data_IF_968989705097
#
_entry.id   IF_968989705097
#
_cell.length_a   1.000
_cell.length_b   1.000
_cell.length_c   1.000
_cell.angle_alpha   90.00
_cell.angle_beta   90.00
_cell.angle_gamma   90.00
#
_symmetry.space_group_name_H-M   'P 1'
#
loop_
_entity.id
_entity.type
_entity.pdbx_description
1 polymer ?
#
# COMPACT_ATOMS: atom_id res chain seq x y z
N UNK A 1 60.62 20.46 20.97
CA UNK A 1 60.27 20.84 19.83
C UNK A 1 59.86 19.01 18.90
N UNK A 2 58.63 18.81 19.29
CA UNK A 2 57.53 19.57 18.53
C UNK A 2 57.00 19.58 17.13
N UNK A 3 57.46 17.64 16.79
CA UNK A 3 56.51 17.78 15.25
C UNK A 3 55.75 16.16 15.06
N UNK A 4 55.22 15.69 15.71
CA UNK A 4 54.78 14.28 15.79
C UNK A 4 53.28 14.31 16.54
N UNK A 5 52.30 15.28 16.95
CA UNK A 5 51.36 15.33 17.16
C UNK A 5 50.15 15.46 16.23
N UNK A 6 50.35 15.79 15.27
CA UNK A 6 49.83 16.37 13.65
C UNK A 6 48.85 15.32 13.19
N UNK A 7 49.52 14.19 13.21
CA UNK A 7 48.82 12.83 12.43
C UNK A 7 47.87 12.20 12.74
N UNK A 8 47.60 12.14 14.15
CA UNK A 8 46.57 11.80 14.58
C UNK A 8 45.36 12.39 15.21
N UNK A 9 45.24 13.09 14.16
CA UNK A 9 44.05 13.91 14.59
C UNK A 9 43.10 14.28 13.56
N UNK A 10 43.23 13.26 12.53
CA UNK A 10 42.84 13.29 10.99
C UNK A 10 42.32 12.10 10.59
N UNK A 11 41.92 11.32 11.57
CA UNK A 11 41.31 9.82 11.56
C UNK A 11 39.24 10.15 12.28
N UNK A 12 39.14 11.21 12.84
CA UNK A 12 38.00 11.62 13.87
C UNK A 12 37.14 12.23 12.43
N UNK A 13 37.27 12.48 11.86
CA UNK A 13 36.02 13.24 10.37
C UNK A 13 35.63 12.42 9.24
N UNK A 14 35.80 11.24 8.84
CA UNK A 14 35.21 10.40 8.50
C UNK A 14 34.15 9.28 8.84
N UNK A 15 33.40 9.85 9.89
CA UNK A 15 32.03 9.10 10.05
C UNK A 15 30.59 9.85 10.19
N UNK A 16 30.71 10.79 9.34
CA UNK A 16 29.18 11.33 9.53
C UNK A 16 29.05 11.13 7.33
N UNK A 17 27.88 10.27 7.67
CA UNK A 17 26.97 9.92 6.78
C UNK A 17 26.63 8.39 6.34
N UNK A 18 26.16 8.09 7.50
CA UNK A 18 24.45 7.19 7.36
C UNK A 18 23.66 7.81 7.01
N UNK A 19 23.34 8.36 5.47
CA UNK A 19 22.59 8.66 5.11
C UNK A 19 21.67 8.00 4.91
N UNK A 20 21.00 8.10 5.95
CA UNK A 20 19.40 7.33 6.09
C UNK A 20 18.69 7.91 4.49
N UNK A 21 18.69 7.36 3.72
CA UNK A 21 17.88 7.12 2.52
C UNK A 21 16.60 6.62 2.95
N UNK A 22 15.49 7.48 3.25
CA UNK A 22 14.50 7.27 3.64
C UNK A 22 13.83 6.60 1.78
N UNK A 23 14.37 5.31 1.97
CA UNK A 23 13.41 4.39 0.70
C UNK A 23 11.98 4.97 0.44
N UNK A 24 12.19 5.71 -0.22
CA UNK A 24 10.88 5.64 -0.88
C UNK A 24 10.27 4.19 -1.28
N UNK A 25 9.29 3.44 -0.26
CA UNK A 25 8.55 2.26 -0.78
C UNK A 25 7.99 2.13 -1.80
N UNK A 26 8.47 2.29 -3.03
CA UNK A 26 7.37 2.25 -4.02
C UNK A 26 6.46 0.78 -4.06
N UNK A 27 5.19 1.17 -3.21
CA UNK A 27 4.62 -0.15 -3.42
C UNK A 27 4.45 -0.88 -4.80
N UNK A 28 4.90 -1.87 -5.07
CA UNK A 28 4.93 -2.29 -6.58
C UNK A 28 3.53 -2.77 -6.32
N UNK A 29 2.32 -2.87 -7.13
CA UNK A 29 0.83 -3.06 -7.43
C UNK A 29 1.45 -4.12 -8.11
N UNK A 30 0.88 -5.09 -7.08
CA UNK A 30 0.78 -7.05 -8.17
C UNK A 30 -0.70 -7.04 -8.52
N UNK A 31 -1.12 -6.99 -9.49
CA UNK A 31 -2.22 -7.11 -10.19
C UNK A 31 -2.64 -8.81 -10.33
N UNK A 32 -3.18 -9.03 -10.09
CA UNK A 32 -3.71 -10.83 -10.15
C UNK A 32 -5.49 -10.58 -10.63
N UNK A 33 -5.20 -11.72 -11.21
CA UNK A 33 -7.08 -12.09 -11.54
C UNK A 33 -7.73 -12.57 -10.04
N UNK A 34 -9.15 -11.80 -10.40
CA UNK A 34 -9.81 -12.04 -9.05
C UNK A 34 -10.07 -13.54 -8.41
N UNK A 35 -10.16 -14.42 -9.90
CA UNK A 35 -10.41 -15.88 -9.63
C UNK A 35 -9.51 -16.72 -8.57
N UNK A 36 -8.04 -15.73 -8.74
CA UNK A 36 -6.87 -16.27 -7.28
C UNK A 36 -7.23 -16.12 -6.20
N UNK A 37 -8.41 -15.06 -5.57
CA UNK A 37 -8.87 -15.20 -4.16
C UNK A 37 -8.95 -16.66 -4.12
N UNK A 38 -9.67 -17.76 -4.49
CA UNK A 38 -9.93 -18.55 -3.87
C UNK A 38 -9.09 -19.68 -3.45
N UNK A 39 -7.81 -19.10 -3.67
CA UNK A 39 -6.72 -19.59 -3.95
C UNK A 39 -5.83 -19.19 -2.23
N UNK A 40 -5.66 -18.52 -2.05
CA UNK A 40 -5.42 -17.31 -0.96
C UNK A 40 -5.63 -18.03 0.27
N UNK A 41 -6.21 -18.66 0.70
CA UNK A 41 -6.49 -19.27 1.93
C UNK A 41 -5.38 -20.83 1.68
N UNK A 42 -5.04 -20.99 0.62
CA UNK A 42 -4.88 -22.53 0.35
C UNK A 42 -3.11 -22.33 0.53
N UNK A 43 -2.45 -21.25 -0.35
CA UNK A 43 -1.34 -21.92 -0.69
C UNK A 43 -0.50 -20.77 -0.02
N UNK A 44 0.57 -21.11 0.17
CA UNK A 44 1.52 -20.41 0.88
C UNK A 44 1.55 -19.35 -0.07
N UNK A 45 2.74 -18.35 0.36
CA UNK A 45 2.88 -16.33 -0.49
C UNK A 45 3.67 -17.11 -1.81
N UNK A 46 4.88 -17.77 -1.52
CA UNK A 46 5.79 -18.39 -3.07
C UNK A 46 5.38 -19.06 -3.68
N UNK A 47 4.13 -20.53 -3.11
CA UNK A 47 3.25 -21.07 -3.88
C UNK A 47 2.38 -20.07 -4.89
N UNK A 48 1.69 -18.86 -4.05
CA UNK A 48 0.62 -18.46 -4.75
C UNK A 48 1.05 -17.52 -5.92
N UNK A 49 2.53 -16.85 -5.44
CA UNK A 49 2.92 -16.00 -6.52
C UNK A 49 3.63 -16.94 -7.56
N UNK A 50 4.16 -18.04 -7.41
CA UNK A 50 4.74 -18.71 -8.66
C UNK A 50 3.46 -19.26 -9.28
N UNK A 51 2.49 -19.07 -8.60
CA UNK A 51 0.91 -20.08 -9.43
C UNK A 51 0.74 -18.73 -9.96
N UNK A 52 0.37 -17.59 -9.92
CA UNK A 52 -0.71 -16.31 -9.99
C UNK A 52 0.36 -15.20 -9.98
N UNK A 53 1.81 -14.74 -10.72
CA UNK A 53 2.43 -14.15 -10.44
C UNK A 53 1.99 -13.33 -11.20
N UNK A 54 0.56 -12.42 -11.68
CA UNK A 54 0.13 -11.44 -12.00
C UNK A 54 1.21 -10.45 -12.97
N UNK A 55 0.32 -9.37 -12.48
CA UNK A 55 1.04 -7.71 -13.09
C UNK A 55 1.61 -7.09 -12.28
N UNK A 56 2.85 -6.66 -12.65
CA UNK A 56 3.88 -5.43 -11.79
C UNK A 56 3.65 -4.27 -12.37
N UNK A 57 2.49 -3.09 -11.28
CA UNK A 57 2.85 -1.77 -11.85
C UNK A 57 3.26 -1.25 -10.91
N UNK A 58 3.41 -0.12 -11.29
CA UNK A 58 4.53 1.09 -10.66
C UNK A 58 3.46 1.55 -9.28
N UNK A 59 2.24 1.46 -9.80
CA UNK A 59 0.85 2.33 -8.74
C UNK A 59 -0.52 2.61 -9.28
N UNK A 60 -1.17 3.05 -8.74
CA UNK A 60 -2.84 2.70 -9.00
C UNK A 60 -3.57 3.24 -10.48
N UNK A 61 -2.46 4.33 -11.07
CA UNK A 61 -2.51 5.39 -12.18
C UNK A 61 -2.51 4.35 -13.42
N UNK A 62 -1.71 3.23 -13.34
CA UNK A 62 -1.12 2.18 -14.15
C UNK A 62 -2.30 0.95 -14.24
N UNK A 63 -3.28 0.94 -13.40
CA UNK A 63 -4.01 -0.20 -13.75
C UNK A 63 -5.62 0.15 -14.23
N UNK A 64 -5.70 -1.29 -15.20
CA UNK A 64 -7.28 -0.69 -15.83
C UNK A 64 -8.41 -0.31 -14.95
N UNK A 65 -9.47 0.56 -15.79
CA UNK A 65 -10.50 0.52 -15.09
C UNK A 65 -11.62 -0.20 -14.95
N UNK A 66 -11.88 -0.13 -13.29
CA UNK A 66 -12.60 -1.37 -12.61
C UNK A 66 -12.32 -1.50 -11.59
N UNK A 67 -13.04 -2.76 -10.49
CA UNK A 67 -13.24 -2.82 -9.25
C UNK A 67 -12.32 -4.04 -8.68
N UNK A 68 -11.29 -3.61 -7.95
CA UNK A 68 -10.29 -4.23 -7.61
C UNK A 68 -10.76 -4.25 -6.34
N UNK A 69 -10.54 -5.55 -5.50
CA UNK A 69 -10.05 -6.21 -3.80
C UNK A 69 -9.15 -6.15 -3.99
N UNK A 70 -8.60 -5.32 -2.73
CA UNK A 70 -7.17 -4.93 -2.86
C UNK A 70 -6.72 -5.44 -1.13
N UNK A 71 -5.60 -6.54 -0.97
CA UNK A 71 -4.92 -6.81 -0.09
C UNK A 71 -3.38 -6.14 0.84
N UNK A 72 -3.51 -5.48 1.31
CA UNK A 72 -2.11 -5.04 1.39
C UNK A 72 -1.72 -5.78 3.04
N UNK A 73 -0.24 -6.25 3.53
CA UNK A 73 0.40 -6.44 4.24
C UNK A 73 1.72 -6.32 4.08
N UNK A 74 2.48 -5.41 4.80
CA UNK A 74 4.24 -5.16 4.81
C UNK A 74 4.18 -4.55 3.65
N UNK A 75 5.03 -5.15 2.74
CA UNK A 75 5.42 -4.69 1.42
C UNK A 75 4.47 -5.74 0.87
N UNK A 76 3.46 -6.13 0.68
CA UNK A 76 2.51 -6.99 0.21
C UNK A 76 1.95 -6.20 -0.17
N UNK A 77 1.24 -5.50 -1.94
CA UNK A 77 0.35 -4.82 -2.75
C UNK A 77 -0.72 -5.76 -3.26
N UNK A 78 -1.38 -6.44 -3.24
CA UNK A 78 -2.25 -7.33 -4.29
C UNK A 78 -3.41 -6.43 -4.38
N UNK A 79 -3.48 -6.39 -5.82
CA UNK A 79 -4.95 -5.71 -6.39
C UNK A 79 -5.50 -6.76 -7.56
N UNK A 80 -6.94 -7.42 -6.97
CA UNK A 80 -7.90 -8.49 -7.36
C UNK A 80 -8.65 -8.24 -8.18
N UNK A 81 -8.34 -7.98 -9.64
CA UNK A 81 -9.36 -7.49 -10.64
C UNK A 81 -8.32 -6.94 -11.88
N UNK A 82 -9.21 -6.56 -13.00
CA UNK A 82 -10.37 -5.24 -12.97
C UNK A 82 -11.71 -6.63 -12.74
N UNK A 83 -12.83 -5.94 -12.16
CA UNK A 83 -14.27 -6.66 -11.32
C UNK A 83 -14.86 -5.72 -12.35
N UNK A 84 -16.12 -6.33 -12.91
CA UNK A 84 -17.13 -5.08 -13.91
C UNK A 84 -17.66 -4.67 -12.77
N UNK A 85 -18.86 -5.44 -11.83
CA UNK A 85 -19.35 -5.32 -10.75
C UNK A 85 -19.20 -5.18 -9.43
N UNK A 86 -19.65 -3.82 -9.10
CA UNK A 86 -19.23 -3.78 -6.99
C UNK A 86 -19.99 -4.87 -6.70
N UNK A 87 -20.77 -5.52 -6.79
CA UNK A 87 -21.44 -6.24 -5.89
C UNK A 87 -20.80 -7.59 -6.12
N UNK A 88 -20.42 -7.86 -7.24
CA UNK A 88 -19.09 -8.95 -7.33
C UNK A 88 -17.78 -8.91 -6.95
N UNK A 89 -17.60 -7.43 -6.83
CA UNK A 89 -16.38 -7.11 -6.08
C UNK A 89 -16.29 -7.60 -4.50
N UNK A 90 -17.51 -6.92 -4.04
CA UNK A 90 -18.17 -7.15 -2.48
C UNK A 90 -18.25 -8.73 -2.01
N UNK A 91 -18.67 -9.73 -2.83
CA UNK A 91 -18.52 -11.62 -2.35
C UNK A 91 -17.08 -11.54 -2.26
N UNK A 92 -16.54 -11.40 -3.84
CA UNK A 92 -14.83 -11.72 -3.53
C UNK A 92 -14.05 -11.05 -2.23
N UNK A 93 -14.48 -10.20 -1.83
CA UNK A 93 -13.97 -8.99 -0.72
C UNK A 93 -14.23 -9.93 0.99
N UNK A 94 -15.68 -10.41 0.59
CA UNK A 94 -16.39 -11.33 1.68
C UNK A 94 -15.21 -12.73 1.70
N UNK A 95 -15.16 -13.27 0.54
CA UNK A 95 -14.49 -14.48 0.50
C UNK A 95 -12.85 -13.65 1.05
N UNK A 96 -11.96 -13.49 0.59
CA UNK A 96 -11.16 -12.54 1.07
C UNK A 96 -11.02 -12.49 2.35
N UNK A 97 -11.57 -11.41 3.11
CA UNK A 97 -11.66 -11.92 4.38
C UNK A 97 -11.83 -12.96 5.33
N UNK A 98 -12.51 -13.94 5.02
CA UNK A 98 -12.98 -14.78 5.24
C UNK A 98 -11.55 -15.79 5.18
N UNK A 99 -10.23 -16.25 4.22
CA UNK A 99 -9.11 -16.42 4.08
C UNK A 99 -8.06 -15.90 4.81
N UNK A 100 -8.07 -14.45 5.03
CA UNK A 100 -7.38 -13.60 5.98
C UNK A 100 -7.67 -13.89 7.16
N UNK A 101 -8.99 -13.78 7.69
CA UNK A 101 -9.14 -14.02 9.38
C UNK A 101 -8.74 -15.83 9.50
N UNK A 102 -9.04 -16.76 9.22
CA UNK A 102 -8.51 -17.88 9.08
C UNK A 102 -7.01 -17.85 9.48
N UNK A 103 -6.16 -17.03 8.34
CA UNK A 103 -5.12 -17.52 8.74
C UNK A 103 -4.41 -16.55 9.90
N UNK A 104 -5.19 -15.38 10.07
CA UNK A 104 -4.71 -14.67 11.70
C UNK A 104 -5.02 -15.57 12.79
N UNK A 105 -5.92 -16.10 12.41
CA UNK A 105 -6.22 -16.97 14.25
C UNK A 105 -5.64 -18.18 13.89
N UNK A 106 -4.88 -18.91 12.57
CA UNK A 106 -3.40 -19.69 12.74
C UNK A 106 -2.43 -18.75 13.07
N UNK A 107 -2.12 -17.85 12.39
CA UNK A 107 -1.10 -17.15 12.92
C UNK A 107 -0.74 -15.51 13.35
N UNK A 108 -1.31 -15.04 14.68
CA UNK A 108 -1.89 -14.13 15.23
C UNK A 108 -0.62 -12.72 14.84
N UNK A 109 0.15 -13.49 14.87
CA UNK A 109 1.48 -12.24 14.32
C UNK A 109 1.09 -11.65 12.62
N UNK A 110 0.03 -11.72 11.76
CA UNK A 110 -0.62 -11.22 10.92
C UNK A 110 -1.41 -9.93 11.63
N UNK A 111 -0.75 -8.53 11.60
CA UNK A 111 -1.15 -7.50 11.73
C UNK A 111 -0.91 -6.19 10.81
N UNK A 112 -1.92 -5.45 10.83
CA UNK A 112 -1.73 -4.32 10.28
C UNK A 112 -1.85 -4.43 8.59
N UNK A 113 -3.02 -5.25 8.35
CA UNK A 113 -3.11 -5.67 6.82
C UNK A 113 -4.56 -4.67 6.61
N UNK A 114 -4.70 -4.51 5.14
CA UNK A 114 -5.92 -3.81 4.78
C UNK A 114 -6.59 -4.37 3.99
N UNK A 115 -7.78 -4.58 4.00
CA UNK A 115 -8.84 -5.40 3.00
C UNK A 115 -9.44 -4.11 2.23
N UNK A 116 -9.76 -4.21 1.56
CA UNK A 116 -10.59 -2.90 0.72
C UNK A 116 -11.13 -3.03 -0.60
N UNK A 117 -12.14 -2.59 -0.74
CA UNK A 117 -12.58 -2.69 -2.45
C UNK A 117 -12.60 -1.21 -2.82
N UNK A 118 -12.12 -0.77 -3.61
CA UNK A 118 -11.70 0.01 -4.42
C UNK A 118 -12.07 0.33 -6.05
N UNK A 119 -12.33 1.39 -6.35
CA UNK A 119 -12.70 1.58 -7.96
C UNK A 119 -11.19 1.99 -8.27
N UNK A 120 -10.29 1.44 -9.03
CA UNK A 120 -9.01 2.05 -9.77
C UNK A 120 -9.44 2.72 -11.21
N UNK A 121 -8.32 2.89 -11.74
CA UNK A 121 -7.54 3.84 -11.34
C UNK A 121 -8.45 5.27 -10.99
N UNK A 122 -8.30 5.38 -9.43
CA UNK A 122 -9.01 6.89 -8.96
C UNK A 122 -8.87 8.24 -9.31
N UNK A 123 -9.08 9.00 -10.49
CA UNK A 123 -8.96 10.13 -10.42
C UNK A 123 -8.84 11.09 -9.04
N UNK A 124 -7.91 11.36 -8.62
CA UNK A 124 -8.32 12.12 -7.67
C UNK A 124 -7.59 13.35 -8.73
N UNK A 125 -8.79 14.44 -8.51
CA UNK A 125 -8.82 15.73 -9.43
C UNK A 125 -7.77 16.83 -8.79
N UNK A 126 -6.11 16.08 -9.05
CA UNK A 126 -5.13 17.43 -9.25
C UNK A 126 -4.70 17.63 -9.85
N UNK A 127 -5.18 17.95 -11.11
CA UNK A 127 -4.41 18.50 -12.12
C UNK A 127 -4.60 19.63 -12.42
N UNK A 128 -4.05 20.86 -12.06
CA UNK A 128 -3.95 21.90 -11.71
C UNK A 128 -4.26 22.21 -13.35
N UNK A 129 -5.84 23.24 -13.68
CA UNK A 129 -6.38 23.86 -14.28
C UNK A 129 -5.83 25.27 -14.12
N UNK A 130 -4.70 25.94 -14.46
CA UNK A 130 -4.43 27.07 -14.63
C UNK A 130 -5.54 27.86 -15.55
N UNK A 131 -6.62 28.11 -14.68
CA UNK A 131 -7.50 29.47 -15.26
C UNK A 131 -7.32 30.74 -14.44
N UNK A 132 -6.88 31.73 -14.78
CA UNK A 132 -7.06 32.88 -14.34
C UNK A 132 -8.65 33.46 -13.90
N UNK A 133 -9.03 33.83 -12.62
CA UNK A 133 -9.68 34.51 -12.38
C UNK A 133 -10.02 34.99 -10.48
N UNK A 134 -9.63 36.51 -9.55
CA UNK A 134 -9.92 36.96 -8.74
C UNK A 134 -10.49 36.11 -7.60
N UNK A 135 -9.70 36.94 -6.98
CA UNK A 135 -10.11 37.34 -5.26
C UNK A 135 -10.59 36.32 -4.25
N UNK A 136 -10.12 35.92 -3.51
CA UNK A 136 -10.61 35.93 -1.87
C UNK A 136 -9.82 34.36 -1.03
N UNK A 137 -9.53 34.38 -0.10
CA UNK A 137 -9.16 34.53 1.02
C UNK A 137 -9.05 32.46 0.91
N UNK A 138 -7.77 31.95 1.75
CA UNK A 138 -7.01 30.55 1.63
C UNK A 138 -8.09 29.89 2.46
N UNK A 139 -9.02 28.81 1.83
CA UNK A 139 -9.38 27.84 2.57
C UNK A 139 -8.62 26.69 3.07
N UNK A 140 -8.85 25.96 4.35
CA UNK A 140 -8.00 25.61 4.96
C UNK A 140 -8.07 23.72 4.02
N UNK A 141 -7.46 23.25 4.28
CA UNK A 141 -7.13 21.85 3.28
C UNK A 141 -8.17 21.25 4.03
N UNK A 142 -9.12 20.30 3.21
CA UNK A 142 -10.02 18.88 3.94
C UNK A 142 -9.19 18.27 4.26
N UNK A 143 -9.62 17.84 6.08
CA UNK A 143 -9.18 16.67 6.69
C UNK A 143 -8.92 15.33 6.02
N UNK A 144 -7.82 14.77 6.26
CA UNK A 144 -8.00 13.71 5.59
C UNK A 144 -9.25 12.48 5.87
N UNK A 145 -9.29 11.89 5.04
CA UNK A 145 -10.09 11.02 4.64
C UNK A 145 -9.96 9.90 5.71
N UNK A 146 -10.08 9.84 7.30
CA UNK A 146 -9.97 8.77 8.39
C UNK A 146 -11.30 7.85 8.34
N UNK A 147 -11.44 6.87 7.15
CA UNK A 147 -12.16 6.04 6.87
C UNK A 147 -12.02 4.99 8.53
N UNK A 148 -10.35 5.02 8.04
CA UNK A 148 -9.88 4.01 9.55
C UNK A 148 -10.05 3.85 10.86
N UNK A 149 -10.76 5.33 11.22
CA UNK A 149 -10.92 5.79 12.93
C UNK A 149 -12.00 5.07 12.92
N UNK A 150 -13.19 4.72 11.95
CA UNK A 150 -14.84 4.51 12.13
C UNK A 150 -14.63 3.03 12.82
N UNK A 151 -13.57 1.97 12.07
CA UNK A 151 -13.69 0.64 12.35
C UNK A 151 -13.50 0.16 13.64
N UNK A 152 -12.08 0.85 14.88
CA UNK A 152 -11.70 0.72 15.71
C UNK A 152 -12.89 1.31 16.74
N UNK A 153 -13.74 1.92 16.40
CA UNK A 153 -15.14 2.10 17.53
C UNK A 153 -16.16 0.34 17.75
N UNK A 154 -16.03 0.00 16.94
CA UNK A 154 -17.40 -1.58 16.66
C UNK A 154 -16.18 -2.44 17.36
N UNK A 155 -15.38 -2.73 17.23
CA UNK A 155 -14.79 -3.90 18.00
C UNK A 155 -13.56 -3.50 18.78
N UNK A 156 -13.93 -2.93 20.15
CA UNK A 156 -13.59 -2.51 21.13
C UNK A 156 -12.82 -4.11 21.95
N UNK A 157 -11.51 -3.95 21.68
CA UNK A 157 -9.99 -4.60 22.33
C UNK A 157 -9.41 -3.44 23.04
#
# INVERSE_FOLDING_TARGET
>A
MNQLNALGRLILVLLIGSVSGVAQSVLEIRVIEESAISYTGFLSKARFDQRFPGQIKAGPAELDSGWYVIYEHESLSYYFGPILLESTGQDYLKQLTQAVDAAVQQRPSITDYRLELSYEPSISESESESEKSGNGSPLPPPPPSNFWSIVRSVFGF
#
